data_IF_184467959630
#
_entry.id   IF_184467959630
#
_cell.length_a   1.000
_cell.length_b   1.000
_cell.length_c   1.000
_cell.angle_alpha   90.00
_cell.angle_beta   90.00
_cell.angle_gamma   90.00
#
_symmetry.space_group_name_H-M   'P 1'
#
loop_
_entity.id
_entity.type
_entity.pdbx_description
1 polymer ?
#
# COMPACT_ATOMS: atom_id res chain seq x y z
N UNK A 1 -22.31 6.23 -11.96
CA UNK A 1 -21.06 6.71 -12.35
C UNK A 1 -19.87 6.02 -11.54
N UNK A 2 -18.62 5.50 -12.19
CA UNK A 2 -17.54 5.26 -11.29
C UNK A 2 -17.22 6.62 -10.77
N UNK A 3 -16.61 7.02 -9.73
CA UNK A 3 -15.98 8.01 -8.96
C UNK A 3 -14.77 7.91 -8.31
N UNK A 4 -14.02 6.35 -7.95
CA UNK A 4 -12.59 5.88 -7.55
C UNK A 4 -12.62 4.79 -7.95
N UNK A 5 -10.94 4.35 -7.76
CA UNK A 5 -10.74 2.82 -7.93
C UNK A 5 -9.44 3.32 -6.90
N UNK A 6 -9.62 2.38 -5.76
CA UNK A 6 -8.54 2.63 -4.60
C UNK A 6 -8.00 1.00 -4.38
N UNK A 7 -6.86 0.57 -4.33
CA UNK A 7 -5.85 -0.48 -4.22
C UNK A 7 -5.95 -0.53 -2.49
N UNK A 8 -5.78 -1.89 -1.62
CA UNK A 8 -5.53 -1.79 -0.41
C UNK A 8 -4.80 -3.18 -0.04
N UNK A 9 -3.62 -2.90 0.48
CA UNK A 9 -2.90 -4.48 0.98
C UNK A 9 -3.20 -4.33 2.46
N UNK A 10 -3.70 -5.77 3.00
CA UNK A 10 -4.12 -6.63 4.13
C UNK A 10 -2.90 -7.50 4.75
N UNK A 11 -1.87 -7.01 4.50
CA UNK A 11 -0.66 -7.88 5.16
C UNK A 11 -0.38 -7.56 6.57
N UNK A 12 -0.88 -6.39 7.13
CA UNK A 12 -0.69 -6.30 8.30
C UNK A 12 -2.48 -5.75 9.06
N UNK A 13 -3.70 -6.48 8.67
CA UNK A 13 -4.54 -5.59 9.31
C UNK A 13 -4.65 -7.04 10.11
N UNK A 14 -5.54 -6.21 10.98
CA UNK A 14 -5.57 -6.90 12.53
C UNK A 14 -4.53 -7.18 13.53
N UNK A 15 -2.88 -6.50 13.16
CA UNK A 15 -1.77 -6.91 13.68
C UNK A 15 -1.46 -5.33 14.25
N UNK A 16 -1.35 -5.46 15.43
CA UNK A 16 -0.59 -4.44 16.24
C UNK A 16 0.29 -4.54 16.42
N UNK A 17 1.79 -2.73 16.66
CA UNK A 17 2.70 -3.34 16.57
C UNK A 17 3.16 -3.78 18.32
N UNK A 18 2.20 -3.18 18.98
CA UNK A 18 2.19 -3.72 20.48
C UNK A 18 0.82 -4.27 20.85
N UNK A 19 0.79 -5.12 21.64
CA UNK A 19 -0.03 -6.11 22.73
C UNK A 19 0.07 -6.04 24.32
N UNK A 20 -0.67 -4.75 24.97
CA UNK A 20 -0.16 -5.00 26.33
C UNK A 20 -0.97 -5.80 26.91
N UNK A 21 -0.78 -6.69 27.45
CA UNK A 21 -1.73 -7.71 28.35
C UNK A 21 -1.57 -6.99 29.70
N UNK A 22 -0.60 -6.52 29.95
CA UNK A 22 -0.14 -5.97 31.67
C UNK A 22 0.41 -5.08 31.42
N UNK A 23 -0.01 -3.85 32.73
CA UNK A 23 0.86 -3.03 32.85
C UNK A 23 2.08 -2.84 33.31
N UNK A 24 3.39 -2.31 32.20
CA UNK A 24 4.61 -2.44 32.42
C UNK A 24 5.00 -1.33 33.76
N UNK A 25 5.93 -1.27 34.73
CA UNK A 25 6.66 -0.87 35.66
C UNK A 25 7.74 -0.45 35.06
N UNK A 26 7.75 -0.65 33.55
CA UNK A 26 9.27 -0.31 33.23
C UNK A 26 9.18 0.52 31.95
N UNK A 27 9.75 2.12 31.91
CA UNK A 27 8.90 2.53 30.49
C UNK A 27 8.99 2.01 29.30
N UNK A 28 8.15 2.13 28.32
CA UNK A 28 7.93 1.72 26.93
C UNK A 28 8.68 2.32 26.15
N UNK A 29 9.86 2.51 25.79
CA UNK A 29 11.16 3.01 25.27
C UNK A 29 11.43 2.06 24.16
N UNK A 30 11.55 0.38 24.64
CA UNK A 30 12.09 -0.55 23.80
C UNK A 30 11.32 -1.72 23.13
N UNK A 31 10.29 -1.57 23.27
CA UNK A 31 9.92 -3.31 22.50
C UNK A 31 9.57 -2.63 20.88
N UNK A 32 10.02 -2.38 20.04
CA UNK A 32 10.09 -2.36 18.92
C UNK A 32 10.13 -3.58 18.22
N UNK A 33 8.91 -4.40 17.75
CA UNK A 33 9.20 -5.55 16.78
C UNK A 33 9.48 -5.37 15.63
N UNK A 34 10.86 -5.59 15.31
CA UNK A 34 11.18 -4.95 14.03
C UNK A 34 10.65 -5.68 12.88
N UNK A 35 9.96 -6.57 13.09
CA UNK A 35 9.22 -7.58 11.77
C UNK A 35 7.78 -8.05 12.07
N UNK A 36 6.98 -7.50 11.41
CA UNK A 36 6.33 -7.92 11.48
C UNK A 36 5.63 -8.12 9.94
N UNK A 37 6.40 -8.16 9.28
CA UNK A 37 6.45 -8.40 7.39
C UNK A 37 7.08 -9.33 7.39
N UNK A 38 5.97 -10.32 6.84
CA UNK A 38 6.08 -12.18 6.74
C UNK A 38 7.35 -11.96 5.71
N UNK A 39 8.51 -13.70 6.09
CA UNK A 39 9.21 -13.75 5.00
C UNK A 39 8.72 -14.03 3.22
N UNK A 40 9.67 -13.86 2.53
CA UNK A 40 9.17 -13.59 1.00
C UNK A 40 8.57 -14.94 0.89
N UNK A 41 8.69 -16.00 1.60
CA UNK A 41 8.05 -17.14 0.39
C UNK A 41 6.80 -17.62 1.25
N UNK A 42 5.83 -16.76 1.98
CA UNK A 42 4.67 -16.85 2.26
C UNK A 42 3.49 -16.20 1.82
N UNK A 43 3.05 -17.16 1.12
CA UNK A 43 1.56 -16.79 0.69
C UNK A 43 0.16 -16.76 1.28
N UNK A 44 0.42 -15.25 1.32
CA UNK A 44 -1.24 -14.62 1.61
C UNK A 44 -2.50 -14.21 1.02
N UNK A 45 -3.18 -14.90 1.36
CA UNK A 45 -4.64 -15.23 0.80
C UNK A 45 -5.17 -13.77 1.09
N UNK A 46 -6.05 -13.97 0.09
CA UNK A 46 -6.78 -12.46 -0.05
C UNK A 46 -5.39 -11.08 0.51
N UNK A 47 -4.25 -11.07 -0.02
CA UNK A 47 -3.42 -10.14 0.77
C UNK A 47 -4.30 -8.44 -0.41
N UNK A 48 -3.96 -8.51 -1.23
CA UNK A 48 -4.80 -7.18 -2.22
C UNK A 48 -6.44 -7.19 -2.61
N UNK A 49 -6.79 -6.03 -1.75
CA UNK A 49 -8.38 -6.06 -3.00
C UNK A 49 -8.25 -4.62 -3.55
N UNK A 50 -8.85 -4.52 -4.64
CA UNK A 50 -9.47 -3.05 -5.30
C UNK A 50 -11.14 -2.55 -4.61
N UNK A 51 -11.34 -1.57 -4.16
CA UNK A 51 -12.27 -0.94 -4.20
C UNK A 51 -12.95 0.09 -5.62
N UNK A 52 -14.10 -0.11 -5.77
CA UNK A 52 -14.43 0.30 -6.73
C UNK A 52 -15.81 1.25 -6.00
N UNK A 53 -15.58 2.61 -6.04
CA UNK A 53 -16.63 3.52 -5.47
C UNK A 53 -17.59 4.13 -6.39
N UNK A 54 -18.81 3.65 -6.62
CA UNK A 54 -19.96 4.38 -7.28
C UNK A 54 -20.59 5.25 -6.93
N UNK A 55 -21.13 6.14 -7.81
CA UNK A 55 -22.58 6.90 -7.18
C UNK A 55 -23.36 6.85 -8.63
N UNK A 56 -24.93 6.47 -7.86
CA UNK A 56 -26.06 7.18 -8.75
C UNK A 56 -26.30 8.59 -8.15
N UNK A 57 -26.57 9.41 -9.52
CA UNK A 57 -27.01 10.36 -9.44
C UNK A 57 -28.48 10.61 -8.91
N UNK A 58 -29.20 9.74 -9.65
CA UNK A 58 -30.64 9.68 -9.51
C UNK A 58 -31.48 9.71 -7.96
N UNK A 59 -30.00 8.33 -7.87
CA UNK A 59 -31.38 7.85 -6.53
C UNK A 59 -30.09 8.59 -5.47
N UNK A 60 -28.89 9.55 -5.59
CA UNK A 60 -28.27 9.78 -4.35
C UNK A 60 -27.75 8.82 -3.66
N UNK A 61 -26.75 7.74 -4.04
CA UNK A 61 -26.41 6.56 -2.92
C UNK A 61 -25.30 6.21 -4.00
N UNK A 62 -24.93 6.09 -2.82
CA UNK A 62 -22.83 5.36 -2.84
C UNK A 62 -22.99 4.26 -2.49
N UNK A 63 -22.11 3.24 -3.72
CA UNK A 63 -21.88 2.06 -3.40
C UNK A 63 -20.55 1.39 -3.55
N UNK A 64 -20.25 0.72 -2.45
CA UNK A 64 -18.58 0.41 -3.08
C UNK A 64 -18.69 -1.26 -3.23
N UNK A 65 -18.22 -1.34 -4.49
CA UNK A 65 -17.83 -2.68 -4.40
C UNK A 65 -16.32 -3.57 -4.02
N UNK A 66 -15.99 -4.24 -2.99
CA UNK A 66 -15.03 -4.51 -2.99
C UNK A 66 -14.59 -5.84 -3.61
N UNK A 67 -13.37 -6.45 -4.34
CA UNK A 67 -12.96 -7.13 -4.81
C UNK A 67 -11.35 -7.61 -4.58
N UNK A 68 -11.37 -8.78 -4.23
CA UNK A 68 -10.11 -9.59 -3.72
C UNK A 68 -9.17 -9.56 -4.93
N UNK A 69 -7.99 -9.80 -5.14
CA UNK A 69 -6.98 -10.36 -6.32
C UNK A 69 -6.65 -11.24 -6.19
N UNK A 70 -6.06 -12.33 -7.28
CA UNK A 70 -5.74 -13.66 -7.61
C UNK A 70 -4.64 -13.55 -6.93
N UNK A 71 -4.41 -14.60 -5.93
CA UNK A 71 -3.40 -15.37 -4.91
C UNK A 71 -1.56 -15.23 -5.95
N UNK A 72 -2.08 -15.38 -7.34
CA UNK A 72 -0.72 -15.24 -7.73
C UNK A 72 -0.29 -13.65 -7.38
N UNK A 73 1.10 -14.04 -7.42
CA UNK A 73 2.54 -13.28 -7.87
C UNK A 73 2.86 -12.65 -9.10
N UNK A 74 2.88 -11.72 -9.83
CA UNK A 74 1.96 -10.37 -9.17
C UNK A 74 0.53 -10.59 -9.16
N UNK A 75 -0.34 -9.96 -8.32
CA UNK A 75 -1.55 -9.96 -8.27
C UNK A 75 -2.45 -9.65 -9.44
N UNK A 76 -3.60 -9.98 -9.78
CA UNK A 76 -4.40 -9.44 -11.12
C UNK A 76 -5.67 -9.62 -10.70
N UNK A 77 -6.77 -8.57 -11.56
CA UNK A 77 -7.72 -7.90 -11.99
C UNK A 77 -7.92 -7.46 -13.14
N UNK A 78 -9.41 -8.13 -13.50
CA UNK A 78 -10.15 -7.69 -14.65
C UNK A 78 -9.97 -5.82 -14.80
N UNK A 79 -9.64 -5.48 -16.19
CA UNK A 79 -9.59 -4.15 -16.19
C UNK A 79 -10.98 -3.64 -16.68
N UNK A 80 -11.77 -2.64 -15.89
CA UNK A 80 -13.09 -2.14 -16.55
C UNK A 80 -13.21 -0.89 -16.98
N UNK A 81 -11.82 -0.74 -17.78
CA UNK A 81 -12.02 0.43 -18.30
C UNK A 81 -12.80 0.81 -19.53
N UNK A 82 -13.17 -0.64 -20.20
CA UNK A 82 -14.00 -0.42 -21.07
C UNK A 82 -15.46 -0.45 -20.87
N UNK A 83 -15.95 -0.52 -19.68
CA UNK A 83 -17.20 0.33 -19.34
C UNK A 83 -17.15 1.46 -18.41
N UNK A 84 -16.08 2.17 -17.77
CA UNK A 84 -16.00 3.29 -17.17
C UNK A 84 -14.70 4.36 -18.10
N UNK A 85 -14.53 4.50 -18.90
CA UNK A 85 -12.87 5.18 -19.16
C UNK A 85 -12.35 6.26 -18.06
N UNK A 86 -13.08 6.63 -17.45
CA UNK A 86 -12.72 7.23 -16.13
C UNK A 86 -11.62 6.02 -15.27
N UNK A 87 -11.27 5.29 -15.74
CA UNK A 87 -11.10 4.20 -14.71
C UNK A 87 -9.64 3.61 -15.26
N UNK A 88 -9.19 4.60 -16.55
CA UNK A 88 -7.73 4.31 -16.67
C UNK A 88 -6.78 5.36 -16.18
N UNK A 89 -6.75 6.04 -15.61
CA UNK A 89 -5.98 6.74 -14.51
C UNK A 89 -5.85 5.94 -13.05
N UNK A 90 -7.12 6.04 -12.30
CA UNK A 90 -7.11 5.14 -11.31
C UNK A 90 -6.53 3.67 -11.32
N UNK A 91 -6.68 3.15 -12.85
CA UNK A 91 -6.37 1.42 -12.69
C UNK A 91 -4.97 1.58 -12.89
N UNK A 92 -4.22 2.62 -13.42
CA UNK A 92 -2.73 2.87 -13.13
C UNK A 92 -2.01 3.75 -12.01
N UNK A 93 -2.58 3.94 -11.48
CA UNK A 93 -2.46 4.58 -10.10
C UNK A 93 -2.08 3.47 -9.20
N UNK A 94 -3.66 2.25 -8.90
CA UNK A 94 -3.40 1.26 -8.41
C UNK A 94 -2.00 0.36 -8.56
N UNK A 95 -1.81 0.20 -9.85
CA UNK A 95 -0.76 -0.39 -10.91
C UNK A 95 0.70 0.03 -10.13
N UNK A 96 0.61 1.33 -10.59
CA UNK A 96 1.96 2.13 -9.98
C UNK A 96 2.51 2.06 -8.63
N UNK A 97 1.63 1.83 -7.53
CA UNK A 97 1.50 2.60 -6.08
C UNK A 97 1.47 1.11 -5.06
N UNK A 98 0.65 0.03 -5.68
CA UNK A 98 0.26 -1.09 -5.01
C UNK A 98 0.81 -2.69 -6.22
N UNK A 99 0.82 -2.47 -7.02
CA UNK A 99 1.70 -3.52 -8.01
C UNK A 99 0.50 -4.25 -8.99
N UNK A 100 -0.82 -3.73 -8.75
CA UNK A 100 -2.30 -4.90 -9.02
C UNK A 100 -1.91 -4.65 -10.58
N UNK A 101 -1.70 -5.90 -11.39
CA UNK A 101 -1.98 -5.94 -13.09
C UNK A 101 -3.30 -5.87 -12.91
N UNK A 102 -3.63 -4.78 -13.91
CA UNK A 102 -5.16 -4.67 -14.35
C UNK A 102 -5.61 -5.81 -16.11
N UNK A 103 -5.79 -6.82 -16.08
CA UNK A 103 -5.81 -7.89 -17.35
C UNK A 103 -6.99 -6.80 -18.41
N UNK A 104 -6.40 -6.15 -19.38
CA UNK A 104 -7.13 -5.58 -20.60
C UNK A 104 -7.16 -4.37 -20.33
N UNK A 105 -6.36 -3.87 -19.97
CA UNK A 105 -6.10 -2.26 -19.61
C UNK A 105 -5.03 -2.21 -21.21
N UNK A 106 -5.85 -0.70 -21.55
CA UNK A 106 -4.65 -0.41 -23.10
C UNK A 106 -3.11 -0.15 -22.67
N UNK A 107 -2.69 0.58 -22.05
CA UNK A 107 -1.80 1.68 -21.68
C UNK A 107 -1.54 1.53 -19.85
N UNK A 108 -1.14 0.47 -19.61
CA UNK A 108 -1.09 0.13 -18.03
C UNK A 108 0.58 0.30 -17.71
N UNK A 109 1.55 1.42 -17.18
CA UNK A 109 2.34 1.95 -16.88
C UNK A 109 2.33 3.15 -16.15
N UNK A 110 3.42 3.41 -15.20
CA UNK A 110 3.59 4.06 -13.50
C UNK A 110 2.78 5.82 -14.08
N UNK A 111 2.59 6.21 -13.03
CA UNK A 111 1.92 7.73 -13.33
C UNK A 111 2.79 8.48 -12.17
N UNK A 112 2.78 8.28 -10.85
CA UNK A 112 3.56 8.93 -9.78
C UNK A 112 4.54 8.73 -9.38
N UNK A 113 5.06 7.36 -9.59
CA UNK A 113 6.24 7.07 -8.96
C UNK A 113 7.48 7.40 -10.63
N UNK A 114 9.20 7.63 -9.62
CA UNK A 114 9.93 8.15 -10.91
C UNK A 114 9.80 6.78 -11.85
N UNK A 115 10.91 7.08 -13.05
CA UNK A 115 11.00 6.23 -14.18
C UNK A 115 11.85 5.32 -14.08
N UNK A 116 13.25 5.95 -13.15
CA UNK A 116 13.74 4.28 -12.58
C UNK A 116 13.31 3.54 -11.01
N UNK A 117 12.18 3.65 -10.59
CA UNK A 117 11.75 3.60 -9.32
C UNK A 117 11.91 1.99 -8.94
N UNK A 118 12.28 1.29 -7.79
CA UNK A 118 12.15 -0.10 -7.65
C UNK A 118 10.99 -0.24 -6.61
N UNK A 119 10.05 -0.81 -6.93
CA UNK A 119 8.83 -1.62 -5.74
C UNK A 119 7.56 -0.77 -6.22
N UNK A 120 7.04 -0.61 -5.11
CA UNK A 120 5.30 -0.11 -5.23
C UNK A 120 5.51 0.71 -3.55
N UNK A 121 5.54 1.83 -3.19
CA UNK A 121 5.21 2.41 -2.52
C UNK A 121 4.13 2.23 -1.12
N UNK A 122 3.15 2.11 -1.45
CA UNK A 122 1.94 1.95 -0.77
C UNK A 122 1.63 0.52 0.21
N UNK A 123 2.73 -0.55 -0.56
CA UNK A 123 2.46 -1.81 -0.25
C UNK A 123 3.17 -1.91 1.36
N UNK A 124 2.58 -2.59 2.14
CA UNK A 124 3.27 -2.75 3.94
C UNK A 124 4.49 -2.78 3.50
N UNK A 125 4.66 -3.90 3.24
CA UNK A 125 6.61 -4.52 3.15
C UNK A 125 7.21 -3.29 2.86
N UNK A 126 6.59 -2.17 1.72
CA UNK A 126 7.76 -0.86 1.42
C UNK A 126 8.41 -0.07 2.81
N UNK A 127 9.34 0.28 3.11
CA UNK A 127 10.14 1.07 4.11
C UNK A 127 9.00 2.24 3.85
N UNK A 128 9.09 3.36 5.09
CA UNK A 128 8.35 4.40 4.43
C UNK A 128 9.28 5.55 4.03
N UNK A 129 10.99 5.36 4.22
CA UNK A 129 11.69 6.01 3.74
C UNK A 129 12.36 5.98 2.40
N UNK A 130 11.94 4.95 1.69
CA UNK A 130 12.13 4.18 0.00
C UNK A 130 13.78 3.81 0.42
N UNK A 131 14.12 2.67 -0.53
CA UNK A 131 15.23 2.25 -0.63
C UNK A 131 16.66 3.24 -1.00
N UNK A 132 16.00 4.36 -2.01
CA UNK A 132 16.74 4.98 -2.65
C UNK A 132 16.60 6.35 -2.18
N UNK A 133 18.03 7.44 -2.44
CA UNK A 133 17.72 8.88 -2.00
C UNK A 133 18.57 9.41 -2.92
N UNK A 134 18.22 10.60 -3.55
CA UNK A 134 18.98 11.06 -4.80
C UNK A 134 19.57 12.29 -4.43
N UNK A 135 21.28 12.24 -4.49
CA UNK A 135 22.39 13.23 -4.16
C UNK A 135 22.68 13.38 -5.45
N UNK A 136 23.14 14.92 -5.66
CA UNK A 136 24.06 15.47 -6.77
C UNK A 136 25.51 15.66 -6.31
N UNK A 137 26.24 14.86 -7.61
CA UNK A 137 27.45 14.26 -7.20
C UNK A 137 28.22 15.52 -8.25
N UNK A 138 29.12 15.89 -7.50
CA UNK A 138 30.18 17.58 -7.96
C UNK A 138 30.79 16.51 -9.02
N UNK A 139 31.17 15.85 -8.75
CA UNK A 139 32.64 14.67 -9.63
C UNK A 139 31.99 14.31 -10.95
N UNK A 140 31.01 13.69 -11.09
CA UNK A 140 30.24 12.82 -11.80
C UNK A 140 29.23 14.60 -13.24
N UNK A 141 28.99 15.68 -12.69
CA UNK A 141 27.96 16.62 -12.59
C UNK A 141 26.81 16.50 -12.94
N UNK A 142 26.22 15.37 -11.96
CA UNK A 142 24.69 14.70 -12.57
C UNK A 142 24.18 14.12 -11.35
N UNK A 143 22.70 14.05 -11.56
CA UNK A 143 22.26 13.59 -10.19
C UNK A 143 22.31 11.99 -10.45
N UNK A 144 22.85 11.40 -8.84
CA UNK A 144 22.62 9.77 -9.00
C UNK A 144 21.57 9.68 -7.66
N UNK A 145 21.70 8.32 -7.52
CA UNK A 145 20.46 7.69 -7.01
C UNK A 145 21.49 6.72 -5.99
N UNK A 146 21.65 6.87 -4.26
CA UNK A 146 22.32 6.14 -3.65
C UNK A 146 21.20 5.67 -2.57
N UNK A 147 22.11 4.16 -2.00
CA UNK A 147 20.97 3.92 -0.65
C UNK A 147 20.53 4.67 0.35
N UNK A 148 19.48 4.47 1.08
CA UNK A 148 19.10 5.44 1.85
C UNK A 148 20.13 5.48 2.88
N UNK A 149 20.78 6.66 3.63
CA UNK A 149 21.61 6.90 4.91
C UNK A 149 20.61 6.62 6.02
N UNK A 150 19.21 6.97 6.06
CA UNK A 150 18.36 7.81 6.98
C UNK A 150 17.53 6.36 7.49
N UNK A 151 18.09 6.22 8.83
CA UNK A 151 17.13 5.00 10.04
C UNK A 151 15.71 5.65 10.26
N UNK A 152 14.57 5.30 9.86
CA UNK A 152 13.38 5.17 10.19
C UNK A 152 12.86 4.80 11.97
N UNK A 153 12.65 6.12 12.74
CA UNK A 153 12.70 5.64 14.15
C UNK A 153 10.76 6.24 14.40
N UNK A 154 9.97 5.09 14.22
CA UNK A 154 8.44 5.64 14.54
C UNK A 154 8.40 5.69 16.36
N UNK A 155 7.53 7.20 15.98
CA UNK A 155 7.49 7.94 17.51
C UNK A 155 6.11 7.38 18.16
N UNK A 156 5.44 6.75 17.35
CA UNK A 156 4.33 6.58 17.94
C UNK A 156 3.87 4.97 17.65
N UNK A 157 3.64 4.17 18.21
CA UNK A 157 3.89 2.81 17.78
C UNK A 157 2.16 2.67 17.50
N UNK A 158 1.52 1.75 16.59
CA UNK A 158 0.30 1.16 15.91
C UNK A 158 0.06 0.72 17.18
N UNK A 159 -1.17 1.10 17.55
CA UNK A 159 -2.36 0.51 18.79
C UNK A 159 -3.30 0.15 18.23
N UNK A 160 -3.68 -1.13 18.09
CA UNK A 160 -5.08 -1.38 17.64
C UNK A 160 -5.87 -1.42 18.95
N UNK A 161 -7.22 -1.13 19.47
CA UNK A 161 -7.77 -0.73 20.70
C UNK A 161 -8.87 -1.35 20.18
N UNK A 162 -8.92 -2.38 21.01
CA UNK A 162 -10.63 -3.45 21.34
C UNK A 162 -11.55 -2.40 21.46
N UNK A 163 -12.96 -3.15 20.55
CA UNK A 163 -13.96 -1.71 21.58
C UNK A 163 -14.20 -1.83 22.59
N UNK A 164 -14.01 -3.28 23.62
CA UNK A 164 -13.96 -3.16 24.88
C UNK A 164 -13.08 -2.35 26.17
N UNK A 165 -11.74 -1.63 25.64
CA UNK A 165 -11.15 -0.91 26.18
C UNK A 165 -11.60 0.55 26.47
N UNK A 166 -13.05 0.81 26.44
CA UNK A 166 -14.03 2.08 26.37
C UNK A 166 -14.64 2.37 27.73
N UNK A 167 -14.60 0.86 29.18
CA UNK A 167 -14.90 1.90 30.34
C UNK A 167 -14.04 2.05 31.11
#
# INVERSE_FOLDING_TARGET
MLIDVCAVDYLTYGEADWTTNDATNSGYSRAVKQTIIPEADETFTDRFAVFYQLLSLSYNKRLTLKVFTTESNPPSVPSINKIWNSANWFEREAFDLMGIHFKGHPDLRRILTDYGFIGHPFRKDFPTNGNLEVVYDEDEERVIYRPVSISTRPSVPKVIRDKNDRE
#
